data_IF_613802387664
#
_entry.id   IF_613802387664
#
_cell.length_a   1.000
_cell.length_b   1.000
_cell.length_c   1.000
_cell.angle_alpha   90.00
_cell.angle_beta   90.00
_cell.angle_gamma   90.00
#
_symmetry.space_group_name_H-M   'P 1'
#
loop_
_entity.id
_entity.type
_entity.pdbx_description
1 polymer ?
#
# COMPACT_ATOMS: atom_id res chain seq x y z
N UNK A 1 -5.24 -21.43 0.50
CA UNK A 1 -4.01 -20.44 0.16
C UNK A 1 -4.75 -19.34 0.54
N UNK A 2 -3.97 -18.34 1.08
CA UNK A 2 -3.80 -17.35 1.82
C UNK A 2 -3.17 -15.92 1.05
N UNK A 3 -3.52 -14.82 1.58
CA UNK A 3 -3.48 -13.68 0.67
C UNK A 3 -2.05 -12.85 0.54
N UNK A 4 -1.07 -13.95 1.65
CA UNK A 4 0.75 -14.08 1.97
C UNK A 4 0.67 -14.53 0.46
N UNK A 5 1.58 -13.62 -0.21
CA UNK A 5 2.86 -13.03 0.57
C UNK A 5 2.73 -11.84 0.62
N UNK A 6 1.70 -11.08 -0.18
CA UNK A 6 1.38 -10.09 -0.54
C UNK A 6 1.05 -8.73 0.70
N UNK A 7 0.17 -9.40 1.37
CA UNK A 7 -0.60 -8.61 2.50
C UNK A 7 -1.19 -9.11 3.75
N UNK A 8 -0.92 -8.82 5.30
CA UNK A 8 -1.67 -9.76 6.31
C UNK A 8 -3.08 -9.21 6.46
N UNK A 9 -3.80 -10.09 7.19
CA UNK A 9 -5.49 -10.23 7.44
C UNK A 9 -5.50 -8.87 8.15
N UNK A 10 -4.30 -8.48 9.02
CA UNK A 10 -4.55 -7.66 9.89
C UNK A 10 -4.51 -6.41 8.71
N UNK A 11 -3.57 -5.90 7.85
CA UNK A 11 -3.47 -4.94 7.50
C UNK A 11 -4.78 -4.73 6.84
N UNK A 12 -5.18 -5.91 5.83
CA UNK A 12 -6.83 -5.49 5.34
C UNK A 12 -7.70 -4.91 6.46
N UNK A 13 -7.96 -5.64 8.08
CA UNK A 13 -8.24 -5.19 8.65
C UNK A 13 -8.49 -3.95 8.66
N UNK A 14 -7.26 -3.15 9.25
CA UNK A 14 -6.95 -1.96 9.56
C UNK A 14 -6.80 -1.04 8.49
N UNK A 15 -7.07 -1.21 7.37
CA UNK A 15 -7.86 -0.71 5.61
C UNK A 15 -9.41 0.28 6.30
N UNK A 16 -10.08 -0.99 6.86
CA UNK A 16 -11.13 -1.24 6.61
C UNK A 16 -11.91 -0.56 8.28
N UNK A 17 -11.14 -0.21 9.29
CA UNK A 17 -11.27 -0.07 10.40
C UNK A 17 -12.30 -1.22 11.29
N UNK A 18 -11.64 -2.49 10.77
CA UNK A 18 -13.28 -3.41 11.40
C UNK A 18 -11.89 -4.63 12.52
N UNK A 19 -13.02 -5.04 12.95
CA UNK A 19 -12.12 -5.64 14.53
C UNK A 19 -11.56 -7.46 13.51
N UNK A 20 -10.92 -8.19 14.56
CA UNK A 20 -11.56 -9.61 14.13
C UNK A 20 -12.47 -10.80 14.12
N UNK A 21 -13.21 -10.11 14.86
CA UNK A 21 -14.53 -10.37 15.13
C UNK A 21 -15.47 -10.53 14.12
N UNK A 22 -15.68 -9.34 13.52
CA UNK A 22 -16.30 -8.82 12.57
C UNK A 22 -15.94 -9.26 11.18
N UNK A 23 -14.68 -9.61 11.35
CA UNK A 23 -14.33 -9.46 9.74
C UNK A 23 -13.14 -11.00 10.42
N UNK A 24 -13.63 -12.27 10.30
CA UNK A 24 -12.68 -13.36 10.61
C UNK A 24 -11.77 -14.04 9.51
N UNK A 25 -10.35 -14.54 10.09
CA UNK A 25 -9.52 -14.94 8.99
C UNK A 25 -10.26 -15.68 7.59
N UNK A 26 -10.63 -16.45 8.30
CA UNK A 26 -11.42 -17.26 7.57
C UNK A 26 -12.36 -16.89 6.34
N UNK A 27 -12.52 -15.55 6.54
CA UNK A 27 -13.22 -15.02 5.10
C UNK A 27 -12.64 -14.37 4.46
N UNK A 28 -11.28 -13.40 4.83
CA UNK A 28 -10.16 -13.06 4.35
C UNK A 28 -9.23 -13.78 3.92
N UNK A 29 -8.89 -15.42 3.95
CA UNK A 29 -8.50 -16.47 3.93
C UNK A 29 -9.22 -17.12 2.68
N UNK A 30 -10.67 -16.06 2.33
CA UNK A 30 -11.42 -17.23 0.90
C UNK A 30 -10.98 -17.18 -0.34
N UNK A 31 -10.33 -18.20 -1.24
CA UNK A 31 -9.83 -18.46 -2.57
C UNK A 31 -9.99 -16.56 -3.23
N UNK A 32 -11.18 -16.34 -3.53
CA UNK A 32 -12.04 -15.41 -3.95
C UNK A 32 -11.37 -14.02 -3.92
N UNK A 33 -10.88 -13.63 -2.53
CA UNK A 33 -9.81 -12.50 -2.51
C UNK A 33 -8.49 -12.84 -3.10
N UNK A 34 -7.89 -13.80 -2.70
CA UNK A 34 -6.61 -13.65 -3.67
C UNK A 34 -6.69 -13.54 -4.92
N UNK A 35 -7.39 -14.30 -5.91
CA UNK A 35 -7.88 -14.54 -7.21
C UNK A 35 -7.97 -13.30 -7.69
N UNK A 36 -8.88 -11.88 -7.25
CA UNK A 36 -9.00 -10.66 -7.33
C UNK A 36 -7.76 -9.89 -6.92
N UNK A 37 -6.77 -10.44 -6.14
CA UNK A 37 -5.35 -8.96 -5.76
C UNK A 37 -4.39 -9.75 -6.66
N UNK A 38 -4.59 -11.43 -7.12
CA UNK A 38 -3.63 -11.12 -8.24
C UNK A 38 -4.17 -10.78 -9.41
N UNK A 39 -5.59 -10.90 -10.17
CA UNK A 39 -5.97 -10.02 -11.29
C UNK A 39 -5.82 -8.41 -11.06
N UNK A 40 -5.56 -8.19 -9.64
CA UNK A 40 -5.51 -6.72 -10.32
C UNK A 40 -4.14 -5.91 -9.92
N UNK A 41 -3.11 -7.11 -9.31
CA UNK A 41 -1.93 -7.19 -9.85
C UNK A 41 -1.02 -7.05 -11.17
N UNK A 42 -2.25 -8.31 -11.68
CA UNK A 42 -1.48 -8.20 -13.35
C UNK A 42 -2.10 -7.39 -13.98
N UNK A 43 -3.07 -6.28 -13.61
CA UNK A 43 -3.49 -5.24 -14.28
C UNK A 43 -2.86 -4.22 -14.07
N UNK A 44 -1.97 -3.62 -13.49
CA UNK A 44 -0.78 -2.89 -13.20
C UNK A 44 0.45 -3.51 -14.23
N UNK A 45 0.99 -4.35 -13.88
CA UNK A 45 2.32 -5.05 -14.78
C UNK A 45 2.56 -6.73 -15.08
N UNK A 46 2.34 -7.06 -15.85
CA UNK A 46 2.22 -8.70 -15.48
C UNK A 46 3.53 -9.36 -15.35
N UNK A 47 4.38 -8.38 -14.80
CA UNK A 47 6.22 -8.81 -14.56
C UNK A 47 5.86 -8.56 -12.78
N UNK A 48 4.88 -7.68 -12.31
CA UNK A 48 4.96 -7.06 -11.23
C UNK A 48 5.29 -8.51 -9.91
N UNK A 49 3.71 -9.93 -9.96
CA UNK A 49 4.21 -10.76 -9.36
C UNK A 49 5.52 -11.33 -9.51
N UNK A 50 6.14 -11.57 -10.30
CA UNK A 50 7.46 -12.60 -10.20
C UNK A 50 8.78 -11.83 -10.01
N UNK A 51 8.50 -10.46 -10.08
CA UNK A 51 9.30 -8.73 -9.53
C UNK A 51 9.27 -8.93 -7.89
N UNK A 52 8.16 -8.83 -7.58
CA UNK A 52 7.67 -9.26 -6.26
C UNK A 52 8.50 -10.16 -5.11
N UNK A 53 8.43 -11.21 -6.00
CA UNK A 53 8.70 -12.66 -5.74
C UNK A 53 10.28 -12.60 -5.37
N UNK A 54 11.15 -12.21 -6.39
CA UNK A 54 12.47 -11.82 -6.84
C UNK A 54 13.14 -11.02 -5.69
N UNK A 55 12.12 -9.94 -5.57
CA UNK A 55 12.59 -8.87 -4.67
C UNK A 55 12.42 -9.82 -2.98
N UNK A 56 11.28 -10.19 -2.69
CA UNK A 56 11.47 -11.10 -1.33
C UNK A 56 12.03 -12.14 -1.33
N UNK A 57 12.64 -12.73 -1.86
CA UNK A 57 13.36 -13.63 -1.68
C UNK A 57 14.75 -13.49 -1.38
N UNK A 58 15.60 -12.43 -1.73
CA UNK A 58 16.63 -11.63 -0.70
C UNK A 58 16.33 -10.87 0.26
N UNK A 59 17.45 -11.21 1.51
CA UNK A 59 17.72 -10.89 2.34
C UNK A 59 17.56 -9.41 2.82
N UNK A 60 16.86 -8.98 3.74
CA UNK A 60 16.39 -7.32 4.14
C UNK A 60 17.72 -6.28 3.81
N UNK A 61 18.93 -6.81 3.83
CA UNK A 61 20.18 -6.27 4.30
C UNK A 61 20.70 -6.58 2.17
N UNK A 62 20.05 -7.19 1.69
CA UNK A 62 21.02 -7.47 0.27
C UNK A 62 19.84 -6.75 -0.67
N UNK A 63 18.69 -6.24 -0.59
CA UNK A 63 17.84 -5.32 -0.95
C UNK A 63 18.00 -3.99 -1.46
N UNK A 64 17.93 -3.50 -2.44
CA UNK A 64 18.42 -2.55 -3.74
C UNK A 64 17.13 -0.94 -2.62
N UNK A 65 17.38 -0.18 -2.60
CA UNK A 65 16.79 1.21 -2.00
C UNK A 65 15.36 0.90 -3.34
N UNK A 66 15.31 0.89 -4.32
CA UNK A 66 14.09 0.46 -5.11
C UNK A 66 13.57 -0.44 -4.87
N UNK A 67 14.01 -2.14 -4.72
CA UNK A 67 12.99 -3.31 -4.48
C UNK A 67 13.10 -3.39 -2.93
N UNK A 68 13.16 -2.15 -2.18
CA UNK A 68 12.65 -1.87 -0.79
C UNK A 68 11.12 -1.05 -0.91
N UNK A 69 11.42 0.03 -2.05
CA UNK A 69 10.65 0.69 -2.55
C UNK A 69 9.10 -0.15 -3.19
N UNK A 70 9.74 -0.51 -4.05
CA UNK A 70 8.68 -1.42 -4.51
C UNK A 70 7.75 -2.66 -3.82
N UNK A 71 8.75 -3.70 -2.80
CA UNK A 71 7.97 -4.24 -1.73
C UNK A 71 6.99 -3.57 -1.24
N UNK A 72 7.33 -2.61 -0.30
CA UNK A 72 6.58 -1.67 0.34
C UNK A 72 4.85 -1.09 -0.65
N UNK A 73 5.28 -0.66 -1.43
CA UNK A 73 4.28 -0.29 -2.64
C UNK A 73 3.54 -1.07 -3.00
N UNK A 74 3.84 -2.32 -3.36
CA UNK A 74 3.28 -3.78 -3.62
C UNK A 74 2.45 -4.18 -2.18
N UNK A 75 2.99 -4.11 -0.81
CA UNK A 75 2.38 -4.35 0.25
C UNK A 75 0.78 -3.37 0.53
N UNK A 76 1.34 -1.99 0.39
CA UNK A 76 0.21 -1.31 1.25
C UNK A 76 -0.95 -0.62 -0.12
N UNK A 77 -0.63 -1.39 -1.88
CA UNK A 77 -1.77 -1.39 -3.10
C UNK A 77 -2.38 -2.61 -2.49
N UNK A 78 -1.33 -4.15 -2.33
CA UNK A 78 -2.39 -5.01 -2.06
C UNK A 78 -3.03 -5.22 -0.77
N UNK A 79 -2.99 -4.30 0.62
CA UNK A 79 -3.73 -3.89 1.14
C UNK A 79 -4.98 -4.09 1.21
N UNK A 80 -5.06 -2.39 0.15
CA UNK A 80 -6.28 -1.85 0.07
C UNK A 80 -7.09 -2.03 -1.25
N UNK A 81 -6.11 -2.77 -1.94
CA UNK A 81 -7.07 -3.49 -3.00
C UNK A 81 -7.84 -5.09 -2.71
N UNK A 82 -7.37 -5.93 -1.96
CA UNK A 82 -7.75 -6.56 -1.05
C UNK A 82 -8.75 -6.07 0.34
N UNK A 83 -8.96 -5.03 0.30
CA UNK A 83 -10.18 -4.55 1.01
C UNK A 83 -10.84 -3.44 0.74
N UNK A 84 -10.62 -3.34 -0.71
CA UNK A 84 -11.80 -2.64 -1.80
C UNK A 84 -12.79 -4.12 -1.85
N UNK A 85 -12.53 -5.02 -2.29
CA UNK A 85 -13.25 -6.23 -2.38
C UNK A 85 -14.17 -7.08 -1.48
N UNK A 86 -13.41 -6.75 0.07
CA UNK A 86 -14.25 -7.04 0.74
C UNK A 86 -15.17 -5.96 1.29
N UNK A 87 -14.51 -4.59 1.26
CA UNK A 87 -15.42 -3.35 1.25
C UNK A 87 -16.75 -3.55 0.57
N UNK A 88 -17.04 -4.40 -0.74
CA UNK A 88 -18.20 -4.12 -1.12
C UNK A 88 -19.34 -5.25 -0.05
N UNK A 89 -18.92 -6.54 0.38
CA UNK A 89 -19.81 -7.17 1.21
C UNK A 89 -20.14 -6.68 2.60
N UNK A 90 -19.39 -5.55 3.23
CA UNK A 90 -19.29 -5.03 4.77
C UNK A 90 -20.71 -4.71 4.81
N UNK A 91 -21.67 -3.83 3.89
CA UNK A 91 -22.36 -3.33 4.43
C UNK A 91 -23.96 -4.33 5.14
N UNK A 92 -23.50 -5.61 4.19
CA UNK A 92 -24.55 -6.90 4.19
C UNK A 92 -23.97 -7.40 5.66
N UNK A 93 -22.29 -7.44 6.11
CA UNK A 93 -21.76 -8.07 7.55
C UNK A 93 -22.09 -7.78 8.42
N UNK A 94 -22.33 -6.25 8.38
CA UNK A 94 -21.92 -5.38 9.95
C UNK A 94 -23.88 -5.58 10.63
N UNK A 95 -24.18 -5.94 11.27
CA UNK A 95 -24.92 -5.73 12.53
C UNK A 95 -24.98 -4.34 12.59
N UNK A 96 -26.38 -3.35 12.90
CA UNK A 96 -26.12 -2.18 14.24
C UNK A 96 -26.44 -2.41 15.45
N UNK A 97 -26.43 -3.46 15.97
CA UNK A 97 -27.32 -3.43 17.24
C UNK A 97 -27.00 -5.52 17.15
N UNK A 98 -26.49 -5.73 18.74
CA UNK A 98 -26.07 -7.34 19.00
C UNK A 98 -26.45 -7.15 20.42
N UNK A 99 -28.18 -7.01 20.80
CA UNK A 99 -28.52 -7.17 22.02
C UNK A 99 -29.24 -8.38 22.26
N UNK A 100 -28.59 -8.95 23.42
CA UNK A 100 -29.65 -10.18 23.76
C UNK A 100 -30.40 -10.10 24.52
N UNK A 101 -31.49 -10.70 24.10
CA UNK A 101 -33.54 -10.87 24.99
C UNK A 101 -34.26 -10.76 23.77
N UNK A 102 -34.10 -9.95 22.49
CA UNK A 102 -35.36 -10.63 21.22
C UNK A 102 -34.94 -10.43 20.00
N UNK A 103 -34.02 -11.03 19.47
CA UNK A 103 -33.27 -11.33 18.71
C UNK A 103 -33.79 -10.32 17.00
N UNK A 104 -33.77 -8.68 17.10
CA UNK A 104 -33.48 -8.05 15.74
C UNK A 104 -32.37 -7.36 15.58
N UNK A 105 -31.88 -8.10 14.23
CA UNK A 105 -30.95 -7.71 13.56
C UNK A 105 -31.17 -6.27 12.74
N UNK A 106 -30.60 -5.23 13.51
CA UNK A 106 -30.63 -3.76 12.63
C UNK A 106 -29.48 -3.71 11.91
N UNK A 107 -29.37 -3.37 10.36
CA UNK A 107 -28.17 -2.78 9.75
C UNK A 107 -28.25 -1.58 9.71
N UNK A 108 -26.46 -0.99 8.99
CA UNK A 108 -26.58 0.22 8.86
C UNK A 108 -27.29 0.46 7.31
N UNK A 109 -28.28 1.51 6.87
CA UNK A 109 -28.42 1.45 6.22
C UNK A 109 -27.46 2.28 5.00
N UNK A 110 -26.79 3.38 5.18
CA UNK A 110 -26.30 4.20 4.42
C UNK A 110 -25.21 5.22 4.36
N UNK A 111 -24.81 6.14 5.02
CA UNK A 111 -24.35 7.42 4.89
C UNK A 111 -22.69 7.09 5.60
N UNK A 112 -22.34 6.55 6.64
CA UNK A 112 -21.03 6.16 7.45
C UNK A 112 -19.86 5.09 6.07
N UNK A 113 -20.77 4.06 5.77
CA UNK A 113 -20.07 3.34 4.69
C UNK A 113 -19.79 3.60 3.81
N UNK A 114 -20.95 4.48 2.73
CA UNK A 114 -20.34 5.05 1.61
C UNK A 114 -19.20 5.64 1.72
N UNK A 115 -18.84 6.52 3.05
CA UNK A 115 -17.95 7.33 3.04
C UNK A 115 -17.06 6.99 3.07
N UNK A 116 -16.63 5.49 3.67
CA UNK A 116 -15.29 4.50 3.77
C UNK A 116 -15.19 4.33 3.18
N UNK A 117 -15.83 3.84 1.95
CA UNK A 117 -15.12 2.86 0.68
C UNK A 117 -15.09 4.00 0.12
N UNK A 118 -15.62 5.71 -0.05
CA UNK A 118 -14.89 6.51 -1.31
C UNK A 118 -13.27 7.06 -0.54
N UNK A 119 -13.41 6.83 0.16
CA UNK A 119 -12.27 6.89 0.83
C UNK A 119 -11.05 5.87 0.57
N UNK A 120 -11.67 5.04 0.78
CA UNK A 120 -10.77 3.79 0.54
C UNK A 120 -10.25 3.70 -0.89
N UNK A 121 -11.39 4.27 -1.64
CA UNK A 121 -10.92 4.33 -3.20
C UNK A 121 -10.02 5.32 -3.74
N UNK A 122 -9.98 6.54 -2.97
CA UNK A 122 -8.83 7.65 -3.16
C UNK A 122 -7.65 6.60 -2.69
N UNK A 123 -7.19 6.27 -1.42
CA UNK A 123 -6.01 5.40 -1.03
C UNK A 123 -5.82 4.38 -1.99
N UNK A 124 -6.72 3.40 -2.41
CA UNK A 124 -6.43 2.34 -3.70
C UNK A 124 -5.81 2.99 -4.69
N UNK A 125 -6.27 4.56 -5.33
CA UNK A 125 -5.93 5.32 -6.31
C UNK A 125 -4.42 5.94 -5.89
N UNK A 126 -4.43 6.29 -4.74
CA UNK A 126 -2.92 7.28 -4.27
C UNK A 126 -1.90 5.48 -4.48
N UNK A 127 -2.17 4.57 -3.89
CA UNK A 127 -0.91 3.35 -4.22
C UNK A 127 -0.87 2.94 -5.36
N UNK A 128 -2.16 2.82 -5.83
CA UNK A 128 -1.57 2.61 -7.55
C UNK A 128 -0.77 3.45 -8.21
N UNK A 129 -0.90 4.51 -8.04
CA UNK A 129 0.00 5.70 -8.67
C UNK A 129 1.79 5.67 -7.97
N UNK A 130 1.71 5.45 -6.65
CA UNK A 130 2.68 4.85 -5.27
C UNK A 130 3.75 3.54 -6.57
N UNK A 131 2.87 2.96 -6.77
CA UNK A 131 3.21 1.52 -7.26
C UNK A 131 4.08 1.44 -8.60
N UNK A 132 3.44 2.25 -9.32
CA UNK A 132 3.66 2.84 -11.12
C UNK A 132 5.12 3.33 -10.62
N UNK A 133 4.60 4.69 -9.58
CA UNK A 133 6.44 5.27 -9.67
C UNK A 133 7.21 4.35 -9.25
N UNK A 134 7.31 3.23 -8.55
CA UNK A 134 8.34 2.57 -7.75
C UNK A 134 8.54 1.68 -9.06
N UNK A 135 8.04 1.11 -9.97
CA UNK A 135 7.85 0.34 -10.83
C UNK A 135 9.15 0.83 -11.92
N UNK A 136 8.42 2.46 -12.24
CA UNK A 136 9.28 3.54 -13.24
C UNK A 136 10.67 3.28 -12.44
N UNK A 137 11.57 3.60 -11.36
CA UNK A 137 12.54 3.84 -10.42
C UNK A 137 13.09 2.49 -10.92
N UNK A 138 12.59 1.00 -10.44
CA UNK A 138 13.03 0.10 -10.66
C UNK A 138 14.15 -0.65 -11.81
N UNK A 139 13.07 -0.17 -13.15
CA UNK A 139 13.39 -0.27 -14.43
C UNK A 139 13.97 0.87 -15.29
N UNK A 140 14.49 1.73 -14.42
CA UNK A 140 15.95 3.13 -14.51
C UNK A 140 16.85 2.57 -14.52
N UNK A 141 17.55 1.76 -15.42
CA UNK A 141 19.23 1.71 -15.08
C UNK A 141 19.69 2.96 -14.50
N UNK A 142 20.37 3.12 -12.91
CA UNK A 142 21.04 4.11 -12.91
C UNK A 142 21.83 4.26 -14.03
N UNK A 143 21.53 5.71 -14.47
CA UNK A 143 22.62 6.47 -15.44
C UNK A 143 22.65 6.98 -14.07
N UNK A 144 24.05 6.93 -13.44
CA UNK A 144 24.83 7.55 -12.22
C UNK A 144 25.45 9.42 -12.45
N UNK A 145 24.23 10.08 -12.82
CA UNK A 145 24.46 11.49 -12.13
C UNK A 145 25.57 12.03 -11.54
N UNK A 146 26.51 11.97 -11.57
CA UNK A 146 27.71 12.44 -10.88
C UNK A 146 27.01 13.74 -10.46
N UNK A 147 26.54 14.46 -9.12
CA UNK A 147 26.82 15.19 -8.34
C UNK A 147 28.08 15.97 -8.01
N UNK A 148 28.52 16.77 -9.01
CA UNK A 148 29.75 17.31 -8.85
C UNK A 148 29.30 18.34 -7.48
N UNK A 149 29.69 18.53 -6.25
CA UNK A 149 29.48 19.30 -5.20
C UNK A 149 30.15 20.67 -5.49
N UNK A 150 29.48 21.94 -5.25
CA UNK A 150 29.79 23.28 -6.13
C UNK A 150 30.44 23.51 -4.35
N UNK A 151 32.15 23.36 -4.83
CA UNK A 151 32.55 23.74 -3.40
C UNK A 151 32.30 25.43 -3.23
N UNK A 152 31.74 26.11 -2.33
CA UNK A 152 32.32 27.49 -2.14
C UNK A 152 33.52 28.07 -1.59
N UNK A 153 33.98 28.59 -1.93
CA UNK A 153 35.91 29.16 -1.78
C UNK A 153 35.18 30.58 -1.09
N UNK A 154 34.67 30.61 -0.36
CA UNK A 154 35.31 31.96 0.59
C UNK A 154 36.89 32.54 0.34
N UNK A 155 36.41 33.96 -0.72
CA UNK A 155 37.64 34.76 -0.97
C UNK A 155 37.81 35.28 0.65
N UNK A 156 39.15 35.48 1.07
CA UNK A 156 39.52 37.11 2.08
C UNK A 156 39.18 37.90 1.47
N UNK A 157 38.55 38.99 1.74
CA UNK A 157 38.72 40.86 1.27
C UNK A 157 40.20 41.38 2.08
N UNK A 158 40.84 41.10 1.44
CA UNK A 158 42.40 42.07 1.85
C UNK A 158 41.87 43.72 1.93
N UNK A 159 42.11 43.88 3.27
CA UNK A 159 41.74 45.46 3.15
C UNK A 159 43.23 46.14 3.62
N UNK A 160 43.43 46.81 2.43
CA UNK A 160 44.87 47.64 2.31
C UNK A 160 44.42 49.13 3.19
N UNK A 161 45.07 49.76 4.20
CA UNK A 161 44.74 51.08 5.06
C UNK A 161 45.84 52.06 4.49
N UNK A 162 46.52 51.79 3.86
CA UNK A 162 47.41 52.97 3.70
C UNK A 162 47.51 53.15 1.96
N UNK A 163 46.64 53.77 1.39
CA UNK A 163 46.66 54.75 0.26
C UNK A 163 45.12 54.65 -0.81
N UNK A 164 44.66 56.04 0.01
CA UNK A 164 43.73 56.68 -0.44
C UNK A 164 42.43 56.85 0.03
#
# INVERSE_FOLDING_TARGET
MALTPYCENAEVRAALGVNSIELPDAVLNLPIYQIGLVRELNKVASSLPASFSAANAKPSDQRTEAEKALLDATKLFSAYASARQVGVSLASMMPKDVGDGKATVSRFADAPYKDTLARLEAMYLAARSSLLASLAELNQTDIATAVTPIAFIAGKRSYDPVTG
#
